data_IF_559740108052
#
_entry.id   IF_559740108052
#
_cell.length_a   1.000
_cell.length_b   1.000
_cell.length_c   1.000
_cell.angle_alpha   90.00
_cell.angle_beta   90.00
_cell.angle_gamma   90.00
#
_symmetry.space_group_name_H-M   'P 1'
#
loop_
_entity.id
_entity.type
_entity.pdbx_description
1 polymer ?
#
# COMPACT_ATOMS: atom_id res chain seq x y z
N UNK A 1 15.37 4.21 10.51
CA UNK A 1 13.88 3.13 10.71
C UNK A 1 13.13 4.20 10.45
N UNK A 2 12.76 5.39 11.26
CA UNK A 2 11.58 6.14 10.98
C UNK A 2 11.64 7.12 9.36
N UNK A 3 12.69 7.50 9.26
CA UNK A 3 13.25 8.21 8.00
C UNK A 3 12.10 7.17 6.62
N UNK A 4 12.70 5.76 6.72
CA UNK A 4 12.03 4.63 5.59
C UNK A 4 10.49 4.80 5.62
N UNK A 5 10.13 4.49 6.49
CA UNK A 5 8.56 4.49 7.02
C UNK A 5 8.13 5.91 6.29
N UNK A 6 8.21 7.43 6.78
CA UNK A 6 7.84 8.66 6.39
C UNK A 6 8.11 8.72 4.93
N UNK A 7 9.23 7.82 4.59
CA UNK A 7 9.12 8.12 2.84
C UNK A 7 8.01 6.88 1.92
N UNK A 8 7.87 5.77 2.86
CA UNK A 8 6.67 4.96 2.33
C UNK A 8 5.96 5.56 2.39
N UNK A 9 4.99 5.93 3.70
CA UNK A 9 4.01 6.93 4.03
C UNK A 9 3.24 8.25 2.77
N UNK A 10 4.83 8.81 2.33
CA UNK A 10 4.67 9.83 1.17
C UNK A 10 4.43 9.37 -0.19
N UNK A 11 5.12 8.01 -0.61
CA UNK A 11 4.85 7.47 -1.53
C UNK A 11 3.27 7.18 -1.81
N UNK A 12 2.90 6.18 -1.00
CA UNK A 12 1.42 5.63 -1.08
C UNK A 12 0.53 6.66 -1.09
N UNK A 13 0.70 7.91 0.02
CA UNK A 13 -0.21 9.11 -0.15
C UNK A 13 0.21 10.04 -1.69
N UNK A 14 0.90 10.22 -2.30
CA UNK A 14 1.28 11.01 -3.04
C UNK A 14 0.51 10.27 -4.42
N UNK A 15 1.57 9.53 -4.63
CA UNK A 15 0.89 8.36 -5.87
C UNK A 15 -0.51 8.16 -6.00
N UNK A 16 -0.94 7.67 -4.68
CA UNK A 16 -2.80 7.22 -5.20
C UNK A 16 -3.39 8.63 -5.01
N UNK A 17 -3.14 9.80 -4.50
CA UNK A 17 -3.67 11.03 -4.45
C UNK A 17 -3.56 11.47 -6.37
N UNK A 18 -2.42 11.23 -7.32
CA UNK A 18 -2.55 11.83 -8.47
C UNK A 18 -3.33 10.53 -9.43
N UNK A 19 -3.01 9.67 -8.63
CA UNK A 19 -3.94 8.13 -9.40
C UNK A 19 -5.54 8.60 -9.09
N UNK A 20 -6.01 8.96 -7.91
CA UNK A 20 -7.42 9.48 -7.83
C UNK A 20 -7.97 10.75 -8.17
N UNK A 21 -7.17 11.87 -8.54
CA UNK A 21 -7.31 12.79 -9.42
C UNK A 21 -7.42 12.22 -10.95
N UNK A 22 -6.52 11.46 -11.47
CA UNK A 22 -6.31 10.97 -12.90
C UNK A 22 -7.85 10.17 -12.90
N UNK A 23 -8.26 9.44 -12.22
CA UNK A 23 -9.58 8.81 -11.77
C UNK A 23 -11.03 9.81 -12.63
N UNK A 24 -10.89 10.62 -11.11
CA UNK A 24 -11.99 11.76 -11.34
C UNK A 24 -12.19 12.91 -12.46
N UNK A 25 -10.51 12.97 -13.10
CA UNK A 25 -11.02 14.33 -13.69
C UNK A 25 -11.26 12.88 -15.54
N UNK A 26 -11.03 12.04 -15.56
CA UNK A 26 -11.80 11.34 -16.81
C UNK A 26 -13.49 10.84 -16.37
N UNK A 27 -13.99 11.00 -14.84
CA UNK A 27 -14.98 10.29 -14.84
C UNK A 27 -15.13 8.67 -14.73
N UNK A 28 -13.56 8.26 -14.48
CA UNK A 28 -13.58 6.63 -14.39
C UNK A 28 -13.75 5.85 -13.06
N UNK A 29 -14.54 4.58 -13.14
CA UNK A 29 -13.99 4.16 -12.00
C UNK A 29 -12.70 3.99 -11.95
N UNK A 30 -12.15 3.13 -11.13
CA UNK A 30 -10.77 2.52 -10.30
C UNK A 30 -10.19 1.47 -9.80
N UNK A 31 -9.17 1.18 -9.35
CA UNK A 31 -8.12 0.37 -8.22
C UNK A 31 -7.20 1.24 -7.99
N UNK A 32 -7.02 1.09 -6.96
CA UNK A 32 -5.61 1.67 -6.41
C UNK A 32 -5.23 0.39 -5.24
N UNK A 33 -4.14 -0.25 -5.68
CA UNK A 33 -3.76 -1.40 -4.97
C UNK A 33 -1.67 -0.97 -4.21
N UNK A 34 -1.88 -0.78 -2.86
CA UNK A 34 -0.52 -0.73 -2.44
C UNK A 34 0.36 -1.94 -1.88
N UNK A 35 0.70 -2.13 -2.73
CA UNK A 35 1.94 -3.18 -2.34
C UNK A 35 3.27 -2.87 -1.49
N UNK A 36 3.76 -3.63 -0.49
CA UNK A 36 4.53 -3.72 0.16
C UNK A 36 5.55 -4.79 0.08
N UNK A 37 6.66 -4.21 -0.16
CA UNK A 37 7.87 -5.14 -0.16
C UNK A 37 9.17 -5.52 1.09
N UNK A 38 9.36 -6.52 0.80
CA UNK A 38 10.47 -6.62 2.10
C UNK A 38 11.69 -7.33 1.44
N UNK A 39 12.76 -6.40 1.26
CA UNK A 39 13.84 -6.82 0.82
C UNK A 39 15.28 -7.31 1.49
N UNK A 40 14.68 -7.25 2.59
CA UNK A 40 15.95 -8.13 3.98
C UNK A 40 15.09 -9.26 5.46
N UNK A 41 14.88 -10.67 4.56
CA UNK A 41 14.64 -11.54 5.76
C UNK A 41 14.93 -11.71 7.38
N UNK A 42 15.75 -10.58 7.52
CA UNK A 42 16.40 -10.80 8.85
C UNK A 42 15.90 -9.96 10.30
N UNK A 43 14.77 -8.64 9.34
CA UNK A 43 14.68 -7.88 10.88
C UNK A 43 13.43 -7.57 10.24
N UNK A 44 12.33 -8.40 10.63
CA UNK A 44 11.07 -8.63 11.00
C UNK A 44 10.36 -7.40 11.56
N UNK A 45 11.16 -6.61 12.82
CA UNK A 45 11.02 -5.46 13.27
C UNK A 45 9.95 -4.33 12.72
N UNK A 46 10.71 -4.03 11.09
CA UNK A 46 10.48 -3.47 10.01
C UNK A 46 8.87 -3.47 9.89
N UNK A 47 8.49 -4.73 9.63
CA UNK A 47 7.20 -4.68 8.96
C UNK A 47 6.12 -4.80 9.27
N UNK A 48 6.09 -5.32 10.71
CA UNK A 48 4.76 -5.05 11.29
C UNK A 48 4.52 -3.06 11.36
N UNK A 49 5.27 -2.89 11.40
CA UNK A 49 4.82 -0.78 10.81
C UNK A 49 4.79 -0.67 9.98
N UNK A 50 4.97 -0.99 9.05
CA UNK A 50 5.13 -0.95 7.61
C UNK A 50 3.11 -1.52 7.12
N UNK A 51 2.96 -2.98 8.06
CA UNK A 51 2.03 -3.10 7.74
C UNK A 51 0.77 -2.94 8.27
N UNK A 52 0.82 -1.79 9.08
CA UNK A 52 0.26 -1.34 9.87
C UNK A 52 -0.16 0.63 9.29
N UNK A 53 0.92 0.73 8.81
CA UNK A 53 0.49 1.95 7.82
C UNK A 53 -0.16 1.62 6.30
N UNK A 54 0.09 0.58 6.18
CA UNK A 54 -0.56 0.11 5.08
C UNK A 54 -2.05 0.37 4.57
N UNK A 55 -1.96 -0.39 5.77
CA UNK A 55 -3.80 -0.83 6.50
C UNK A 55 -4.30 0.25 6.79
N UNK A 56 -3.74 1.32 7.48
CA UNK A 56 -4.47 2.40 8.28
C UNK A 56 -4.75 3.35 6.93
N UNK A 57 -3.79 3.76 6.29
CA UNK A 57 -3.45 4.92 4.92
C UNK A 57 -5.13 3.76 3.63
N UNK A 58 -4.88 2.36 3.43
CA UNK A 58 -5.58 2.41 2.26
C UNK A 58 -7.09 1.99 3.37
N UNK A 59 -7.24 1.95 4.60
CA UNK A 59 -8.59 2.14 4.75
C UNK A 59 -9.21 3.41 4.70
N UNK A 60 -8.62 4.49 5.09
CA UNK A 60 -8.80 5.71 5.17
C UNK A 60 -9.62 6.65 3.82
N UNK A 61 -8.34 6.18 2.87
CA UNK A 61 -8.57 6.06 1.40
C UNK A 61 -9.47 5.55 1.25
N UNK A 62 -9.79 4.10 0.96
CA UNK A 62 -10.79 3.47 0.57
C UNK A 62 -12.73 4.04 1.07
N UNK A 63 -12.41 5.16 2.17
CA UNK A 63 -13.76 5.29 2.80
C UNK A 63 -13.90 6.50 1.83
N UNK A 64 -12.51 7.69 1.72
CA UNK A 64 -12.28 8.95 0.98
C UNK A 64 -12.93 8.83 -0.48
N UNK A 65 -12.67 7.73 -1.53
CA UNK A 65 -12.26 7.52 -2.49
C UNK A 65 -13.94 6.71 -2.78
N UNK A 66 -14.93 6.30 -1.99
CA UNK A 66 -16.35 5.18 -2.83
C UNK A 66 -16.82 6.18 -3.43
N UNK A 67 -16.95 7.31 -2.91
CA UNK A 67 -17.97 7.88 -3.58
C UNK A 67 -17.67 8.09 -4.99
N UNK A 68 -16.70 7.97 -5.43
CA UNK A 68 -15.95 8.36 -7.28
C UNK A 68 -15.98 6.87 -7.27
N UNK A 69 -16.62 6.03 -6.87
CA UNK A 69 -15.98 4.31 -7.48
C UNK A 69 -15.24 3.89 -7.73
N UNK A 70 -13.77 4.54 -6.57
CA UNK A 70 -12.61 4.48 -6.60
C UNK A 70 -12.07 3.42 -5.19
N UNK A 71 -11.74 2.16 -5.24
CA UNK A 71 -11.60 1.23 -4.37
C UNK A 71 -10.26 1.31 -4.15
N UNK A 72 -9.70 1.19 -2.85
CA UNK A 72 -8.13 0.83 -2.37
C UNK A 72 -7.79 -0.01 -2.05
N UNK A 73 -7.02 -1.22 -2.18
CA UNK A 73 -6.37 -2.48 -1.52
C UNK A 73 -5.16 -1.95 -1.19
N UNK A 74 -4.75 -3.01 -0.11
CA UNK A 74 -3.41 -2.92 0.42
C UNK A 74 -3.33 -4.75 0.21
N UNK A 75 -1.87 -4.86 -0.26
CA UNK A 75 -0.98 -6.13 -0.57
C UNK A 75 0.17 -6.45 0.31
N UNK A 76 0.23 -7.44 1.24
CA UNK A 76 1.24 -7.43 2.30
C UNK A 76 1.50 -9.30 1.66
N UNK A 77 2.59 -9.50 1.07
CA UNK A 77 2.99 -10.57 0.52
C UNK A 77 3.55 -11.19 1.67
N UNK A 78 3.35 -12.70 1.67
CA UNK A 78 3.48 -13.71 2.96
C UNK A 78 5.10 -14.01 2.04
N UNK A 79 6.25 -14.02 2.96
CA UNK A 79 7.49 -14.74 3.02
C UNK A 79 7.31 -16.42 3.19
N UNK A 80 6.54 -17.04 2.06
CA UNK A 80 6.97 -18.67 2.08
C UNK A 80 7.95 -18.42 2.01
N UNK A 81 8.47 -19.32 2.66
CA UNK A 81 10.01 -20.15 2.17
C UNK A 81 9.02 -21.61 1.17
N UNK A 82 9.15 -21.72 0.13
CA UNK A 82 9.30 -23.00 -0.91
C UNK A 82 10.71 -23.67 -0.63
N UNK A 83 10.95 -24.25 0.78
CA UNK A 83 11.97 -25.57 1.00
C UNK A 83 11.76 -25.79 -0.12
N UNK A 84 12.61 -25.76 -1.77
CA UNK A 84 13.02 -26.61 -2.34
C UNK A 84 13.50 -28.15 -1.66
N UNK A 85 12.73 -29.13 -1.35
CA UNK A 85 13.60 -30.20 -0.74
C UNK A 85 13.91 -31.04 -1.94
N UNK A 86 15.64 -30.47 -1.75
CA UNK A 86 16.48 -31.18 -2.32
C UNK A 86 17.27 -32.42 -2.15
#
# INVERSE_FOLDING_TARGET
YIDHLSSAARFLYTYGQVGAERFRARNKKGVIVNVISHDNHEDFTGVESMAALVSGFTHSWAKELTPFNIRVGGVIPSVNHTKEEL
#
